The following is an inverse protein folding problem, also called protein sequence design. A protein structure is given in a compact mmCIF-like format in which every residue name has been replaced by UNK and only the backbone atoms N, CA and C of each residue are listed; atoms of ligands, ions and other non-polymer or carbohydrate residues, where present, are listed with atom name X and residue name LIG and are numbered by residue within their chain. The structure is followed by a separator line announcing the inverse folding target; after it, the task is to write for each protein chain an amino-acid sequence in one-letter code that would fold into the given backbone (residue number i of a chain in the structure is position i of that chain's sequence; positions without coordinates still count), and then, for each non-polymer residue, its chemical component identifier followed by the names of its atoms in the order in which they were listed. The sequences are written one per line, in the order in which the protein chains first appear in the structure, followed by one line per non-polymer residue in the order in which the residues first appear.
data_IF_815173864891
#
_entry.id   IF_815173864891
#
_cell.length_a   1.000
_cell.length_b   1.000
_cell.length_c   1.000
_cell.angle_alpha   90.00
_cell.angle_beta   90.00
_cell.angle_gamma   90.00
#
_symmetry.space_group_name_H-M   'P 1'
#
loop_
_entity.id
_entity.type
_entity.pdbx_description
1 polymer ?
#
# COMPACT_ATOMS: atom_id res chain seq x y z
N UNK A 1 -27.04 -18.36 2.83
CA UNK A 1 -25.46 -18.73 2.78
C UNK A 1 -24.48 -19.09 4.37
N UNK A 2 -23.66 -20.83 4.75
CA UNK A 2 -23.44 -20.47 5.64
C UNK A 2 -22.24 -19.29 5.81
N UNK A 3 -21.60 -18.78 6.51
CA UNK A 3 -20.82 -17.63 7.15
C UNK A 3 -19.23 -17.96 6.52
N UNK A 4 -18.52 -17.36 5.92
CA UNK A 4 -16.98 -17.69 5.89
C UNK A 4 -16.31 -17.61 6.79
N UNK A 5 -15.67 -18.09 7.64
CA UNK A 5 -14.64 -17.65 8.68
C UNK A 5 -13.65 -16.80 8.27
N UNK A 6 -13.13 -15.86 8.75
CA UNK A 6 -12.22 -14.89 8.92
C UNK A 6 -11.65 -14.55 10.02
N UNK A 7 -10.11 -14.79 10.08
CA UNK A 7 -9.43 -13.93 11.43
C UNK A 7 -8.46 -13.14 10.81
N UNK A 8 -8.67 -12.11 12.13
CA UNK A 8 -7.60 -10.71 12.52
C UNK A 8 -6.63 -10.81 13.13
N UNK A 9 -5.12 -9.94 13.59
CA UNK A 9 -4.72 -10.33 14.66
C UNK A 9 -4.50 -8.43 14.73
N UNK A 10 -4.66 -8.25 15.79
CA UNK A 10 -4.30 -6.34 16.01
C UNK A 10 -4.72 -5.93 17.34
N UNK A 11 -4.15 -5.10 17.84
CA UNK A 11 -4.03 -4.19 19.03
C UNK A 11 -4.85 -2.84 18.55
N UNK A 12 -4.28 -2.23 19.67
CA UNK A 12 -5.21 -0.61 19.71
C UNK A 12 -4.62 0.60 18.59
N UNK A 13 -3.61 0.18 18.17
CA UNK A 13 -2.53 0.92 17.06
C UNK A 13 -3.04 0.87 16.14
N UNK A 14 -3.25 -0.79 15.59
CA UNK A 14 -3.31 -1.08 14.17
C UNK A 14 -5.07 -0.71 14.41
N UNK A 15 -5.87 -0.43 14.95
CA UNK A 15 -7.37 -1.00 14.98
C UNK A 15 -8.27 -0.24 13.83
N UNK A 16 -7.53 1.08 13.29
CA UNK A 16 -7.75 1.57 12.06
C UNK A 16 -7.50 1.18 11.00
N UNK A 17 -6.21 0.34 10.93
CA UNK A 17 -5.97 -0.38 9.85
C UNK A 17 -6.63 -1.43 9.52
N UNK A 18 -7.02 -2.54 10.85
CA UNK A 18 -8.08 -3.51 10.38
C UNK A 18 -9.30 -3.23 10.44
N UNK A 19 -9.61 -1.73 10.43
CA UNK A 19 -11.31 -1.29 9.99
C UNK A 19 -10.95 -1.03 8.36
N UNK A 20 -10.49 -0.74 8.19
CA UNK A 20 -9.49 -0.68 6.75
C UNK A 20 -9.81 -1.96 5.83
N UNK A 21 -8.91 -2.73 6.36
CA UNK A 21 -8.47 -3.81 5.63
C UNK A 21 -10.75 -4.42 5.90
N UNK A 22 -11.33 -4.58 6.90
CA UNK A 22 -12.51 -5.20 6.80
C UNK A 22 -13.04 -4.62 6.18
N UNK A 23 -12.99 -2.92 5.99
CA UNK A 23 -13.87 -2.66 4.32
C UNK A 23 -14.00 -2.89 3.46
N UNK A 24 -12.42 -3.05 2.85
CA UNK A 24 -12.20 -3.74 1.96
C UNK A 24 -12.58 -4.98 1.46
N UNK A 25 -12.55 -5.91 2.70
CA UNK A 25 -13.09 -7.48 2.51
C UNK A 25 -14.80 -7.52 2.06
N UNK A 26 -15.11 -6.68 3.17
CA UNK A 26 -16.71 -6.31 3.01
C UNK A 26 -17.44 -5.77 1.22
N UNK A 27 -16.82 -4.99 1.42
CA UNK A 27 -16.87 -4.38 -0.16
C UNK A 27 -17.10 -5.08 -1.06
N UNK A 28 -16.38 -6.23 -1.74
CA UNK A 28 -16.71 -7.51 -2.24
C UNK A 28 -17.79 -8.58 -1.61
N UNK A 29 -18.01 -8.69 -0.74
CA UNK A 29 -18.51 -10.14 -0.43
C UNK A 29 -18.92 -9.87 1.12
N UNK A 30 -20.65 -10.44 1.33
CA UNK A 30 -21.03 -10.81 2.19
C UNK A 30 -21.36 -12.28 3.07
N UNK A 31 -21.49 -12.55 4.38
CA UNK A 31 -21.58 -13.54 5.15
C UNK A 31 -20.24 -14.11 5.67
N UNK A 32 -19.34 -12.61 6.07
CA UNK A 32 -18.22 -13.18 6.74
C UNK A 32 -18.28 -13.42 8.32
N UNK A 33 -17.84 -14.30 9.15
CA UNK A 33 -17.61 -14.35 10.41
C UNK A 33 -16.13 -14.23 10.84
N UNK A 34 -16.14 -12.96 11.18
CA UNK A 34 -14.83 -11.87 11.72
C UNK A 34 -14.53 -12.24 12.80
N UNK A 35 -13.31 -12.80 13.15
CA UNK A 35 -12.96 -13.29 14.66
C UNK A 35 -11.98 -12.13 14.65
N UNK A 36 -11.64 -11.37 15.70
CA UNK A 36 -10.23 -10.69 15.81
C UNK A 36 -10.13 -10.69 17.14
N UNK A 37 -8.50 -11.17 17.53
CA UNK A 37 -8.05 -11.51 18.28
C UNK A 37 -6.98 -10.53 18.57
N UNK A 38 -7.09 -9.90 19.84
CA UNK A 38 -6.56 -8.73 20.23
C UNK A 38 -6.34 -8.80 21.69
N UNK A 39 -5.55 -7.84 22.35
CA UNK A 39 -5.56 -7.51 23.69
C UNK A 39 -6.37 -6.32 24.59
N UNK A 40 -6.71 -5.73 23.75
CA UNK A 40 -6.96 -4.07 23.72
C UNK A 40 -7.96 -3.41 23.25
N UNK A 41 -8.71 -4.20 22.15
CA UNK A 41 -9.36 -3.33 21.56
C UNK A 41 -10.86 -2.84 22.30
N UNK A 42 -11.66 -2.05 22.15
CA UNK A 42 -12.66 -1.37 22.86
C UNK A 42 -13.90 -2.34 22.32
N UNK A 43 -14.41 -2.49 23.54
CA UNK A 43 -15.75 -2.98 23.11
C UNK A 43 -16.72 -2.40 22.24
N UNK A 44 -16.63 -1.19 22.52
CA UNK A 44 -17.84 0.22 21.64
C UNK A 44 -17.88 0.34 20.39
N UNK A 45 -16.36 -0.51 19.69
CA UNK A 45 -16.11 -0.73 18.26
C UNK A 45 -16.68 -2.21 18.15
N UNK A 46 -16.39 -3.19 18.55
CA UNK A 46 -17.28 -4.17 17.92
C UNK A 46 -18.44 -4.41 18.04
N UNK A 47 -19.54 -2.97 19.09
CA UNK A 47 -21.10 -3.22 18.97
C UNK A 47 -20.97 -2.33 18.19
N UNK A 48 -20.32 -0.94 17.49
CA UNK A 48 -20.60 -0.72 16.17
C UNK A 48 -20.47 -1.34 14.96
N UNK A 49 -19.14 -2.33 14.92
CA UNK A 49 -18.92 -2.68 14.05
C UNK A 49 -19.87 -4.00 13.76
N UNK A 50 -20.36 -4.55 14.73
CA UNK A 50 -21.25 -5.48 14.84
C UNK A 50 -22.78 -4.76 14.30
N UNK A 51 -23.15 -3.72 14.16
CA UNK A 51 -24.43 -3.33 14.00
C UNK A 51 -24.29 -3.11 12.52
N UNK A 52 -23.20 -2.49 11.90
CA UNK A 52 -22.90 -2.19 10.10
C UNK A 52 -22.49 -3.53 9.45
N UNK A 53 -22.01 -4.25 10.43
CA UNK A 53 -21.58 -5.92 9.80
C UNK A 53 -23.16 -6.79 9.13
N UNK A 54 -24.38 -6.60 10.35
CA UNK A 54 -25.29 -7.31 10.31
C UNK A 54 -26.11 -6.79 9.29
N UNK A 55 -26.07 -5.56 8.60
CA UNK A 55 -27.16 -5.50 7.12
C UNK A 55 -26.23 -6.00 6.16
N UNK A 56 -24.70 -7.07 5.87
CA UNK A 56 -24.49 -7.91 5.27
C UNK A 56 -24.10 -9.08 5.56
N UNK A 57 -25.49 -9.28 6.44
CA UNK A 57 -25.15 -11.07 7.18
C UNK A 57 -23.88 -11.33 7.84
N UNK A 58 -22.95 -10.31 8.15
CA UNK A 58 -21.96 -10.62 8.60
C UNK A 58 -21.61 -10.13 9.91
N UNK A 59 -20.63 -10.76 10.79
CA UNK A 59 -20.64 -10.56 12.27
C UNK A 59 -18.87 -10.55 12.54
N UNK A 60 -18.58 -9.57 13.55
CA UNK A 60 -17.50 -9.41 14.08
C UNK A 60 -17.43 -10.04 16.06
N UNK A 61 -16.37 -10.95 15.89
CA UNK A 61 -16.17 -11.65 17.21
C UNK A 61 -14.84 -11.10 18.23
N UNK A 62 -15.53 -10.60 19.21
CA UNK A 62 -13.93 -10.14 19.72
C UNK A 62 -13.19 -11.17 20.65
N UNK A 63 -12.44 -11.78 20.02
CA UNK A 63 -11.52 -12.86 20.51
C UNK A 63 -10.47 -11.96 21.66
N UNK A 64 -10.78 -11.73 22.90
CA UNK A 64 -9.34 -11.58 23.59
C UNK A 64 -8.93 -11.92 24.17
N UNK A 65 -7.55 -11.98 23.87
CA UNK A 65 -6.43 -12.71 24.40
C UNK A 65 -5.52 -11.61 25.10
N UNK A 66 -4.61 -13.13 25.80
CA UNK A 66 -3.40 -12.22 26.65
C UNK A 66 -2.20 -12.37 26.08
N UNK A 67 -0.94 -11.95 25.86
CA UNK A 67 0.62 -11.76 25.78
C UNK A 67 0.97 -12.99 26.55
N UNK A 68 0.35 -12.84 27.71
CA UNK A 68 1.86 -13.11 28.53
C UNK A 68 2.15 -14.75 28.39
N UNK A 69 1.57 -15.45 27.84
CA UNK A 69 2.46 -16.44 27.32
C UNK A 69 3.50 -16.82 26.50
N UNK A 70 3.59 -15.21 25.54
CA UNK A 70 4.14 -15.26 24.36
C UNK A 70 5.58 -14.20 24.70
N UNK A 71 5.09 -13.25 26.10
CA UNK A 71 6.25 -12.80 26.45
C UNK A 71 7.64 -12.89 26.36
N UNK A 72 7.67 -14.13 26.52
CA UNK A 72 9.47 -14.69 26.44
C UNK A 72 9.91 -14.85 25.41
N UNK A 73 8.99 -14.69 24.11
CA UNK A 73 9.52 -15.50 23.02
C UNK A 73 10.42 -13.93 22.62
N UNK A 74 11.26 -14.13 21.63
CA UNK A 74 11.70 -12.95 20.97
C UNK A 74 10.85 -12.46 19.58
N UNK A 75 10.45 -11.23 19.43
CA UNK A 75 10.31 -10.24 18.35
C UNK A 75 11.09 -10.10 17.47
N UNK A 76 11.16 -10.17 16.21
CA UNK A 76 11.95 -9.75 14.84
C UNK A 76 11.89 -8.35 14.84
N UNK A 77 11.06 -7.60 14.98
CA UNK A 77 11.41 -6.16 14.60
C UNK A 77 10.52 -5.33 16.15
N UNK A 78 11.26 -4.20 16.12
CA UNK A 78 9.97 -3.39 17.12
C UNK A 78 8.65 -3.23 17.02
N UNK A 79 8.41 -3.12 14.98
CA UNK A 79 6.86 -2.79 15.11
C UNK A 79 6.03 -3.99 14.99
N UNK A 80 6.48 -5.42 15.47
CA UNK A 80 5.61 -6.82 15.44
C UNK A 80 5.31 -6.46 16.84
N UNK A 81 4.16 -6.96 16.94
CA UNK A 81 3.70 -6.87 18.18
C UNK A 81 3.67 -8.63 18.62
N UNK A 82 3.60 -9.28 19.97
CA UNK A 82 3.00 -10.01 20.08
C UNK A 82 2.08 -11.05 20.25
N UNK A 83 0.95 -9.92 19.64
CA UNK A 83 -0.13 -10.51 18.75
C UNK A 83 0.12 -10.79 17.61
N UNK A 84 1.12 -11.50 17.05
CA UNK A 84 1.65 -12.14 15.86
C UNK A 84 1.55 -13.37 16.30
N UNK A 85 1.74 -14.01 17.44
CA UNK A 85 1.79 -15.25 17.91
C UNK A 85 0.15 -15.74 18.47
N UNK A 86 -0.92 -14.70 18.37
CA UNK A 86 -2.03 -15.62 18.66
C UNK A 86 -2.61 -15.90 17.32
N UNK A 87 -1.88 -16.81 16.31
CA UNK A 87 -2.48 -17.33 15.27
C UNK A 87 -2.18 -18.18 15.61
N UNK A 88 -1.46 -18.87 16.40
CA UNK A 88 -1.15 -20.24 17.13
C UNK A 88 -2.32 -20.71 17.59
N UNK A 89 -3.41 -19.71 18.13
CA UNK A 89 -4.51 -20.07 19.05
C UNK A 89 -5.63 -20.54 18.04
N UNK A 90 -5.59 -19.97 16.96
CA UNK A 90 -7.07 -20.16 16.06
C UNK A 90 -7.54 -21.31 15.99
N UNK A 91 -7.20 -22.51 16.23
CA UNK A 91 -7.93 -24.02 16.03
C UNK A 91 -8.65 -23.81 17.81
N UNK A 92 -8.56 -23.13 18.47
CA UNK A 92 -9.52 -23.10 19.91
C UNK A 92 -9.96 -22.16 19.94
N UNK A 93 -10.05 -20.98 18.96
CA UNK A 93 -11.06 -19.95 19.68
C UNK A 93 -12.14 -19.78 17.84
N UNK A 94 -11.54 -20.90 16.91
CA UNK A 94 -12.51 -20.90 15.42
C UNK A 94 -13.40 -21.86 15.40
N UNK A 95 -14.86 -21.79 14.99
CA UNK A 95 -15.31 -23.21 15.16
C UNK A 95 -15.70 -23.77 13.79
N UNK A 96 -15.54 -23.28 12.68
CA UNK A 96 -15.05 -23.22 11.13
C UNK A 96 -14.12 -24.46 11.00
N UNK A 97 -14.41 -25.27 10.10
CA UNK A 97 -13.63 -26.09 9.54
C UNK A 97 -12.29 -25.64 8.79
N UNK A 98 -12.89 -24.52 8.39
CA UNK A 98 -12.03 -23.67 7.38
C UNK A 98 -11.72 -22.58 7.71
N UNK A 99 -10.60 -22.15 7.53
CA UNK A 99 -10.09 -20.20 8.33
C UNK A 99 -9.09 -20.10 7.29
N UNK A 100 -9.77 -18.77 6.70
CA UNK A 100 -8.47 -17.97 6.58
C UNK A 100 -8.07 -16.65 7.68
N UNK A 101 -7.22 -16.91 7.61
CA UNK A 101 -6.43 -15.83 8.59
C UNK A 101 -6.10 -14.82 7.73
N UNK A 102 -5.69 -13.41 7.98
CA UNK A 102 -5.55 -12.48 7.12
C UNK A 102 -4.52 -11.15 8.12
N UNK A 103 -3.62 -10.65 7.52
CA UNK A 103 -2.90 -9.67 8.92
C UNK A 103 -3.57 -8.40 8.39
N UNK A 104 -3.47 -7.25 9.01
CA UNK A 104 -4.48 -6.09 9.00
C UNK A 104 -4.05 -5.05 8.37
N UNK A 105 -2.42 -4.98 7.63
CA UNK A 105 -2.19 -4.57 6.52
C UNK A 105 -2.11 -4.73 5.56
N UNK A 106 -3.20 -5.05 4.71
CA UNK A 106 -4.01 -5.67 3.69
C UNK A 106 -4.78 -5.44 3.10
N UNK A 107 -4.88 -4.90 1.95
CA UNK A 107 -6.12 -4.45 0.74
C UNK A 107 -6.50 -6.06 -0.32
N UNK A 108 -7.94 -5.97 0.15
CA UNK A 108 -8.48 -7.20 -0.48
C UNK A 108 -9.52 -6.11 -1.60
N UNK A 109 -8.97 -6.78 -3.18
CA UNK A 109 -9.22 -6.21 -4.28
C UNK A 109 -10.78 -6.82 -4.93
N UNK A 110 -10.94 -8.13 -4.51
CA UNK A 110 -11.95 -8.90 -5.18
C UNK A 110 -12.57 -9.91 -4.10
N UNK A 111 -13.00 -10.73 -4.57
CA UNK A 111 -14.03 -11.34 -3.74
C UNK A 111 -13.11 -13.10 -3.44
N UNK A 112 -12.88 -12.77 -1.85
CA UNK A 112 -11.86 -13.99 -1.35
C UNK A 112 -12.58 -15.74 -1.33
N UNK A 113 -13.80 -15.56 -1.71
CA UNK A 113 -14.44 -16.58 -1.41
C UNK A 113 -14.04 -17.82 -1.94
N UNK A 114 -13.50 -17.56 -3.20
CA UNK A 114 -12.59 -19.17 -3.92
C UNK A 114 -12.11 -19.63 -3.07
N UNK A 115 -11.11 -19.24 -2.26
CA UNK A 115 -10.21 -19.49 -1.74
C UNK A 115 -10.41 -20.54 -0.66
N UNK A 116 -11.68 -20.78 -0.14
CA UNK A 116 -12.76 -21.90 0.81
C UNK A 116 -12.79 -22.80 0.34
N UNK A 117 -12.73 -23.09 -0.95
CA UNK A 117 -13.12 -24.49 -1.86
C UNK A 117 -11.78 -24.92 -2.41
N UNK A 118 -10.76 -24.47 -2.20
CA UNK A 118 -9.26 -24.43 -2.40
C UNK A 118 -9.13 -26.14 -1.82
N UNK A 119 -8.76 -27.11 -2.37
CA UNK A 119 -8.17 -28.69 -2.62
C UNK A 119 -6.88 -28.36 -1.70
N UNK A 120 -6.41 -28.42 -0.85
CA UNK A 120 -5.17 -28.43 -0.29
C UNK A 120 -4.63 -29.22 -0.08
N UNK A 121 -4.66 -30.86 -0.76
CA UNK A 121 -3.98 -31.77 -1.07
C UNK A 121 -3.50 -32.14 0.14
N UNK A 122 -4.01 -32.29 1.46
CA UNK A 122 -3.90 -33.33 2.42
C UNK A 122 -3.20 -32.74 3.15
N UNK A 123 -3.01 -31.20 3.18
CA UNK A 123 -1.92 -30.38 3.90
C UNK A 123 -2.93 -30.16 4.68
N UNK A 124 -2.42 -29.40 6.06
CA UNK A 124 -3.28 -28.69 6.96
C UNK A 124 -2.75 -26.80 6.71
N UNK A 125 -2.39 -26.64 5.42
CA UNK A 125 -2.05 -24.78 5.65
C UNK A 125 -1.72 -24.88 4.00
N UNK A 126 -2.54 -23.89 3.27
CA UNK A 126 -2.45 -22.70 2.10
C UNK A 126 -1.84 -21.65 2.55
N UNK A 127 -0.88 -21.03 1.79
CA UNK A 127 0.09 -19.79 1.88
C UNK A 127 0.84 -19.15 0.68
N UNK A 128 1.42 -18.10 0.66
CA UNK A 128 1.69 -17.70 -0.44
C UNK A 128 3.45 -17.29 -0.18
N UNK A 129 4.09 -18.06 -1.67
CA UNK A 129 5.39 -18.02 -1.10
C UNK A 129 6.14 -16.29 -0.66
N UNK A 130 6.77 -15.96 -0.06
CA UNK A 130 7.20 -14.96 0.65
C UNK A 130 8.35 -14.51 -0.23
N UNK A 131 7.82 -13.75 -1.16
CA UNK A 131 8.26 -12.91 -2.46
C UNK A 131 9.04 -11.52 -1.98
N UNK A 132 9.77 -11.12 -2.19
CA UNK A 132 10.70 -11.76 -2.76
C UNK A 132 12.36 -12.28 -1.93
N UNK A 133 12.02 -12.60 -0.30
CA UNK A 133 12.86 -13.40 0.46
C UNK A 133 12.99 -14.65 0.14
N UNK A 134 12.38 -15.16 -0.30
CA UNK A 134 12.29 -16.72 -0.14
C UNK A 134 11.66 -17.10 -1.34
N UNK A 135 11.90 -18.26 -1.98
CA UNK A 135 11.21 -19.48 -3.11
C UNK A 135 10.71 -20.48 -2.90
N UNK A 136 10.94 -21.10 -1.17
CA UNK A 136 11.05 -22.35 -0.52
C UNK A 136 10.25 -22.01 0.80
N UNK A 137 9.80 -20.93 1.14
CA UNK A 137 8.96 -20.33 2.44
C UNK A 137 7.67 -19.43 2.26
N UNK A 138 6.58 -19.15 2.85
CA UNK A 138 5.57 -18.46 2.50
C UNK A 138 5.52 -17.72 3.38
N UNK A 139 5.16 -16.06 3.34
CA UNK A 139 4.35 -15.14 4.06
C UNK A 139 3.15 -15.62 4.97
N UNK A 140 3.30 -15.09 6.55
CA UNK A 140 2.58 -15.57 7.15
C UNK A 140 1.24 -14.82 7.45
N UNK A 141 1.11 -13.69 6.32
CA UNK A 141 0.20 -13.00 6.40
C UNK A 141 -1.36 -13.21 5.91
N UNK A 142 -1.15 -13.94 5.11
CA UNK A 142 -2.50 -14.97 4.37
C UNK A 142 -2.45 -16.51 4.64
N UNK A 143 -3.04 -17.06 5.55
CA UNK A 143 -3.03 -18.13 5.77
C UNK A 143 -4.44 -18.84 5.08
N UNK A 144 -4.44 -19.86 4.44
CA UNK A 144 -5.88 -21.12 4.68
C UNK A 144 -5.16 -22.16 5.26
N UNK A 145 -6.13 -21.94 6.58
CA UNK A 145 -5.82 -23.65 7.56
C UNK A 145 -7.19 -23.78 7.48
N UNK A 146 -6.94 -25.41 7.64
CA UNK A 146 -7.77 -26.70 7.89
C UNK A 146 -7.52 -27.05 9.09
N UNK A 147 -8.88 -26.28 10.06
CA UNK A 147 -8.71 -26.26 11.67
C UNK A 147 -8.69 -27.29 12.02
N UNK A 148 -9.76 -28.61 11.30
CA UNK A 148 -9.87 -30.27 12.06
C UNK A 148 -8.18 -30.97 11.87
N UNK A 149 -7.22 -30.73 10.44
CA UNK A 149 -6.35 -31.06 10.49
C UNK A 149 -5.21 -30.76 11.74
N UNK A 150 -5.11 -29.00 11.86
CA UNK A 150 -4.33 -28.74 13.21
C UNK A 150 -4.87 -28.76 14.52
N UNK A 151 -6.16 -29.45 15.00
CA UNK A 151 -6.50 -29.82 16.10
C UNK A 151 -5.78 -31.55 16.14
N UNK A 152 -6.21 -32.47 14.67
CA UNK A 152 -6.04 -34.09 14.83
C UNK A 152 -3.89 -33.95 14.87
N UNK A 153 -3.65 -32.53 14.25
CA UNK A 153 -1.68 -33.02 14.32
C UNK A 153 -1.19 -31.89 15.61
N UNK A 154 -1.74 -31.37 16.48
CA UNK A 154 -1.60 -30.70 17.83
C UNK A 154 -0.75 -29.56 16.97
N UNK A 155 -1.19 -29.09 16.36
CA UNK A 155 -0.07 -27.84 15.43
C UNK A 155 0.47 -26.64 16.47
N UNK A 156 -0.75 -26.38 17.58
CA UNK A 156 -0.37 -24.83 18.52
C UNK A 156 0.54 -25.13 19.45
N UNK A 157 0.58 -26.53 20.09
CA UNK A 157 1.49 -26.81 21.53
C UNK A 157 2.73 -27.41 20.51
N UNK A 158 2.42 -27.75 19.21
CA UNK A 158 3.77 -27.86 18.31
C UNK A 158 4.35 -26.68 17.87
N UNK A 159 3.72 -25.67 17.73
CA UNK A 159 4.50 -24.56 17.24
C UNK A 159 5.05 -23.62 18.73
N UNK A 160 3.86 -23.43 19.63
CA UNK A 160 4.52 -23.12 21.15
C UNK A 160 6.00 -24.00 21.41
N UNK A 161 5.96 -24.92 21.30
CA UNK A 161 7.18 -25.60 21.82
C UNK A 161 8.50 -25.45 20.92
N UNK A 162 7.86 -25.23 19.49
CA UNK A 162 9.02 -24.67 18.48
C UNK A 162 9.63 -23.44 18.70
N UNK A 163 8.76 -22.66 18.94
CA UNK A 163 8.79 -21.11 19.43
C UNK A 163 9.80 -20.93 20.62
N UNK A 164 9.97 -21.68 21.64
CA UNK A 164 10.54 -21.92 23.15
C UNK A 164 11.89 -22.09 22.33
N UNK A 165 12.27 -22.62 21.39
CA UNK A 165 13.48 -23.78 20.94
C UNK A 165 13.97 -22.33 20.34
N UNK A 166 13.73 -21.89 19.11
CA UNK A 166 13.90 -21.33 17.66
C UNK A 166 13.84 -19.84 17.68
N UNK A 167 12.75 -19.21 18.72
CA UNK A 167 12.53 -17.56 18.43
C UNK A 167 13.63 -16.72 18.40
N UNK A 168 14.96 -17.01 18.69
CA UNK A 168 15.89 -16.35 18.82
C UNK A 168 16.87 -16.43 17.47
N UNK A 169 16.48 -17.46 16.51
CA UNK A 169 17.07 -17.87 15.17
C UNK A 169 16.04 -18.03 13.77
N UNK A 170 15.09 -17.44 13.94
CA UNK A 170 14.10 -17.12 12.92
C UNK A 170 13.16 -15.75 12.96
N UNK A 171 12.82 -15.92 11.82
CA UNK A 171 11.76 -14.45 12.05
C UNK A 171 10.49 -14.80 12.46
N UNK A 172 10.10 -13.98 13.97
CA UNK A 172 8.93 -14.37 14.57
C UNK A 172 8.10 -15.50 14.16
N UNK A 173 6.95 -15.37 14.52
CA UNK A 173 6.05 -16.85 14.32
C UNK A 173 5.86 -17.23 12.71
N UNK A 174 6.41 -16.34 11.94
CA UNK A 174 6.30 -16.47 9.97
C UNK A 174 7.43 -17.64 10.03
N UNK A 175 8.94 -17.53 10.60
CA UNK A 175 9.94 -18.28 11.01
C UNK A 175 9.36 -19.89 11.74
N UNK A 176 8.54 -19.52 12.99
CA UNK A 176 8.57 -20.69 13.14
C UNK A 176 7.48 -21.37 12.32
N UNK A 177 6.30 -21.01 11.94
CA UNK A 177 5.48 -21.61 10.85
C UNK A 177 6.08 -22.26 9.55
N UNK A 178 6.60 -21.45 9.36
CA UNK A 178 8.04 -22.15 7.99
C UNK A 178 8.75 -23.78 8.09
N UNK A 179 9.26 -23.10 9.64
CA UNK A 179 10.09 -24.33 10.19
C UNK A 179 9.15 -25.61 10.48
N UNK A 180 7.96 -25.42 10.81
CA UNK A 180 7.18 -26.48 11.10
C UNK A 180 6.77 -27.07 9.69
N UNK A 181 5.59 -25.96 9.11
CA UNK A 181 5.09 -26.21 7.69
C UNK A 181 6.19 -26.56 6.55
N UNK A 182 7.62 -26.57 6.79
CA UNK A 182 8.57 -27.24 5.92
C UNK A 182 7.99 -28.19 4.79
N UNK A 183 7.97 -27.60 3.90
CA UNK A 183 7.68 -28.44 2.36
C UNK A 183 5.90 -29.51 2.59
N UNK A 184 5.75 -29.02 3.56
CA UNK A 184 4.18 -29.47 4.06
C UNK A 184 2.46 -28.56 4.16
N UNK A 185 2.94 -27.60 3.02
CA UNK A 185 1.89 -26.75 2.81
C UNK A 185 1.84 -26.74 1.11
N UNK A 186 0.37 -25.89 0.97
CA UNK A 186 -0.29 -25.89 -0.28
C UNK A 186 0.19 -24.40 -0.97
N UNK A 187 0.80 -24.09 -2.26
CA UNK A 187 1.09 -22.88 -2.24
C UNK A 187 -0.34 -22.29 -3.19
N UNK A 188 -0.29 -21.32 -2.73
CA UNK A 188 -1.51 -20.37 -3.36
C UNK A 188 -0.94 -19.55 -4.37
N UNK A 189 -1.56 -19.29 -5.73
CA UNK A 189 -1.65 -17.83 -6.37
C UNK A 189 -1.06 -16.61 -5.78
N UNK A 190 0.22 -16.34 -6.67
CA UNK A 190 0.64 -15.22 -5.59
C UNK A 190 -0.32 -14.29 -6.17
N UNK A 191 -1.11 -13.54 -6.79
CA UNK A 191 -2.25 -12.71 -6.44
C UNK A 191 -2.60 -12.62 -4.98
N UNK A 192 -3.12 -14.17 -4.07
CA UNK A 192 -3.32 -13.83 -2.71
C UNK A 192 -3.13 -12.94 -1.74
N UNK A 193 -1.24 -12.71 -2.46
CA UNK A 193 -1.00 -12.03 -1.11
C UNK A 193 0.52 -11.10 -1.61
N UNK A 194 0.09 -10.32 -2.57
CA UNK A 194 1.62 -9.80 -3.34
C UNK A 194 2.29 -8.30 -2.32
N UNK A 195 3.11 -8.95 -1.87
CA UNK A 195 4.18 -8.48 -0.69
C UNK A 195 4.75 -6.86 -1.00
N UNK A 196 3.80 -5.77 -1.30
CA UNK A 196 4.56 -4.68 -2.23
C UNK A 196 5.15 -3.88 -0.79
N UNK A 197 5.23 -3.81 0.26
CA UNK A 197 6.01 -3.35 1.64
C UNK A 197 7.44 -3.37 1.20
N UNK A 198 8.26 -4.01 0.23
CA UNK A 198 9.74 -4.18 0.33
C UNK A 198 10.05 -3.66 -1.55
N UNK A 199 8.72 -2.93 -2.02
CA UNK A 199 9.01 -2.43 -3.23
C UNK A 199 10.29 -1.31 -3.01
N UNK A 200 10.52 -0.48 -2.01
CA UNK A 200 11.55 0.60 -1.76
C UNK A 200 12.82 -0.19 -1.71
N UNK A 201 12.61 -1.34 -0.60
CA UNK A 201 14.26 -2.08 -0.64
C UNK A 201 14.58 -2.74 -1.87
N UNK A 202 13.78 -3.38 -2.75
CA UNK A 202 14.03 -3.90 -4.19
C UNK A 202 14.50 -2.81 -5.11
N UNK A 203 14.00 -1.82 -4.97
CA UNK A 203 14.78 -0.60 -5.77
C UNK A 203 16.29 -0.23 -5.20
N UNK A 204 16.49 -0.31 -3.92
CA UNK A 204 17.81 -0.17 -3.22
C UNK A 204 19.19 -1.62 -3.70
N UNK A 205 18.25 -2.56 -3.86
CA UNK A 205 19.18 -3.90 -3.88
C UNK A 205 19.31 -3.61 -5.54
N UNK A 206 18.99 -3.01 -6.55
CA UNK A 206 19.10 -2.83 -7.68
C UNK A 206 17.57 -3.97 -8.61
N UNK A 207 16.95 -4.53 -8.00
CA UNK A 207 16.30 -5.83 -8.30
C UNK A 207 15.07 -4.72 -9.19
N UNK A 208 15.01 -4.34 -10.43
CA UNK A 208 14.62 -3.53 -10.87
C UNK A 208 13.18 -4.83 -11.57
N UNK A 209 13.76 -6.32 -12.09
CA UNK A 209 12.28 -6.86 -12.71
C UNK A 209 11.21 -7.41 -11.25
N UNK A 210 11.43 -6.78 -10.19
CA UNK A 210 10.45 -6.93 -9.06
C UNK A 210 9.42 -6.18 -9.67
N UNK A 211 9.38 -4.70 -10.24
CA UNK A 211 8.80 -4.20 -10.63
C UNK A 211 7.70 -4.78 -11.85
N UNK A 212 8.14 -5.48 -12.36
CA UNK A 212 7.45 -6.32 -13.74
C UNK A 212 7.08 -7.48 -13.47
N UNK A 213 7.75 -8.41 -11.94
CA UNK A 213 7.05 -9.56 -11.87
C UNK A 213 5.78 -10.20 -11.61
N UNK A 214 4.72 -8.65 -11.20
CA UNK A 214 3.35 -9.28 -11.16
C UNK A 214 2.95 -8.12 -12.15
N UNK A 215 1.66 -8.15 -12.87
CA UNK A 215 1.16 -7.56 -13.72
C UNK A 215 -0.25 -7.12 -13.34
N UNK A 216 -0.99 -5.93 -13.38
CA UNK A 216 -2.38 -6.35 -12.93
C UNK A 216 -2.38 -5.41 -11.47
N UNK A 217 -3.51 -5.65 -11.03
CA UNK A 217 -4.20 -5.41 -9.34
C UNK A 217 -4.25 -6.55 -9.06
N UNK A 218 -3.41 -7.43 -7.72
CA UNK A 218 -3.40 -8.64 -6.95
C UNK A 218 -5.12 -8.04 -6.12
N UNK A 219 -5.54 -9.79 -6.43
CA UNK A 219 -6.48 -10.18 -4.94
C UNK A 219 -6.41 -9.33 -3.56
N UNK A 220 -5.22 -9.68 -2.89
CA UNK A 220 -4.69 -9.41 -1.83
C UNK A 220 -3.17 -8.64 -2.42
N UNK A 221 -3.35 -6.85 -1.51
CA UNK A 221 -2.16 -6.01 -1.69
C UNK A 221 -1.66 -5.97 -0.28
N UNK A 222 -0.63 -6.71 0.21
CA UNK A 222 0.24 -6.90 1.56
C UNK A 222 1.29 -5.60 1.52
N UNK A 223 0.93 -4.81 2.82
CA UNK A 223 1.85 -4.07 2.94
C UNK A 223 3.21 -4.46 3.84
N UNK A 224 3.85 -5.33 3.58
CA UNK A 224 5.13 -6.08 4.32
C UNK A 224 5.66 -4.64 5.11
N UNK A 225 6.43 -5.06 5.92
CA UNK A 225 7.91 -4.75 6.39
C UNK A 225 7.23 -3.22 6.71
N UNK A 226 8.29 -2.15 6.96
CA UNK A 226 7.85 -0.90 7.46
C UNK A 226 7.97 0.26 6.94
N UNK A 227 7.43 0.14 5.57
CA UNK A 227 7.05 0.80 4.26
C UNK A 227 5.38 1.05 4.36
N UNK A 228 4.77 1.95 5.15
CA UNK A 228 3.27 1.48 5.25
C UNK A 228 2.91 2.69 4.38
N UNK A 229 1.65 2.34 3.51
CA UNK A 229 0.47 3.74 2.86
C UNK A 229 0.28 4.38 3.95
N UNK A 230 0.37 4.24 5.04
CA UNK A 230 -0.45 5.29 6.17
C UNK A 230 0.23 6.28 6.41
N UNK A 231 1.69 6.24 6.23
CA UNK A 231 3.09 7.05 6.50
C UNK A 231 3.06 7.87 5.58
N UNK A 232 3.89 9.02 5.65
CA UNK A 232 4.28 10.60 5.25
C UNK A 232 5.26 9.84 3.98
N UNK A 233 5.31 9.21 3.35
CA UNK A 233 6.41 9.05 2.16
C UNK A 233 5.59 7.55 1.72
N UNK A 234 6.15 8.00 -0.10
CA UNK A 234 5.24 7.09 -1.05
C UNK A 234 5.85 5.96 -1.50
N UNK A 235 6.35 4.86 -0.36
CA UNK A 235 7.45 4.37 -0.92
C UNK A 235 6.74 2.42 -1.26
N UNK A 236 4.96 2.63 -1.93
CA UNK A 236 4.86 1.34 -2.19
C UNK A 236 3.86 1.27 -3.24
N UNK A 237 3.87 0.86 -4.33
CA UNK A 237 3.21 0.75 -5.21
C UNK A 237 1.43 0.34 -4.49
N UNK A 238 0.65 0.42 -5.06
CA UNK A 238 -1.34 0.84 -5.08
C UNK A 238 -1.14 1.34 -3.69
N UNK A 239 -0.70 2.43 -3.20
CA UNK A 239 -0.60 3.27 -2.04
C UNK A 239 -2.38 3.98 -1.85
N UNK A 240 -2.38 4.38 -3.61
CA UNK A 240 -4.27 4.84 -3.33
C UNK A 240 -4.83 3.75 -3.14
N UNK A 241 -4.72 2.59 -3.37
CA UNK A 241 -5.94 1.82 -2.78
C UNK A 241 -6.44 1.49 -1.30
N UNK A 242 -5.08 1.68 -0.39
CA UNK A 242 -5.28 1.37 1.06
C UNK A 242 -6.11 2.94 1.33
N UNK A 243 -5.79 4.18 0.77
CA UNK A 243 -6.55 5.42 0.56
C UNK A 243 -7.81 5.29 0.08
N UNK A 244 -8.07 4.88 -0.63
CA UNK A 244 -9.31 4.73 -1.30
C UNK A 244 -10.15 4.28 -0.16
N UNK A 245 -10.36 2.66 0.08
CA UNK A 245 -11.35 2.09 1.50
C UNK A 245 -10.84 2.66 2.92
N UNK A 246 -9.89 3.46 2.88
CA UNK A 246 -9.91 4.28 3.77
C UNK A 246 -11.36 5.39 3.58
N UNK A 247 -10.85 5.95 2.74
CA UNK A 247 -11.87 6.91 2.62
C UNK A 247 -13.46 6.95 2.45
N UNK A 248 -13.41 5.69 1.97
CA UNK A 248 -15.26 5.30 1.84
C UNK A 248 -15.56 4.63 3.28
N UNK A 249 -16.97 5.24 3.47
CA UNK A 249 -17.60 4.99 4.60
C UNK A 249 -18.34 4.18 4.43
N UNK A 250 -18.81 3.08 6.08
CA UNK A 250 -19.50 2.10 5.99
C UNK A 250 -20.99 2.07 5.04
N UNK A 251 -22.00 3.49 5.30
CA UNK A 251 -22.57 2.92 4.38
C UNK A 251 -22.74 3.15 2.85
N UNK A 252 -21.56 3.76 2.21
CA UNK A 252 -21.08 3.29 0.89
C UNK A 252 -21.02 1.93 0.35
N UNK A 253 -20.05 1.18 1.77
CA UNK A 253 -19.57 -0.07 1.14
C UNK A 253 -20.78 -1.31 1.45
N UNK A 254 -21.85 -1.03 2.20
CA UNK A 254 -23.08 -1.54 2.78
C UNK A 254 -24.30 -1.13 1.58
N UNK A 255 -24.26 0.14 1.16
CA UNK A 255 -25.24 -0.06 0.15
C UNK A 255 -24.48 -0.62 -1.24
N UNK A 256 -23.41 -1.07 -1.47
CA UNK A 256 -22.67 -1.72 -2.44
C UNK A 256 -22.79 -0.75 -3.71
N UNK A 257 -22.84 0.12 -3.57
CA UNK A 257 -22.79 1.12 -4.86
C UNK A 257 -21.05 0.60 -5.76
N UNK A 258 -21.52 0.51 -7.26
CA UNK A 258 -20.56 -0.14 -7.82
C UNK A 258 -19.29 0.08 -7.74
N UNK A 259 -18.34 -0.09 -6.37
CA UNK A 259 -16.98 0.54 -6.51
C UNK A 259 -15.87 0.19 -8.10
N UNK A 260 -16.50 -1.12 -9.07
CA UNK A 260 -15.60 -1.74 -10.03
C UNK A 260 -15.09 -0.72 -11.13
N UNK A 261 -15.42 0.70 -10.57
CA UNK A 261 -15.24 1.93 -11.77
C UNK A 261 -14.33 2.93 -10.75
N UNK A 262 -14.52 2.84 -9.22
CA UNK A 262 -14.37 4.05 -8.98
C UNK A 262 -12.55 3.91 -8.46
N UNK A 263 -11.76 4.72 -8.54
CA UNK A 263 -10.61 5.19 -8.21
C UNK A 263 -10.48 6.28 -6.69
N UNK A 264 -9.58 6.55 -5.88
CA UNK A 264 -9.63 7.46 -4.99
C UNK A 264 -9.54 8.42 -5.56
N UNK A 265 -8.70 9.24 -7.11
CA UNK A 265 -9.00 10.08 -7.29
C UNK A 265 -10.92 10.67 -7.47
N UNK A 266 -11.92 9.79 -7.64
CA UNK A 266 -13.22 10.13 -7.70
C UNK A 266 -13.49 10.47 -6.47
N UNK A 267 -13.00 10.23 -5.61
CA UNK A 267 -13.63 10.22 -3.85
C UNK A 267 -13.02 12.10 -3.73
N UNK A 268 -11.79 12.03 -3.76
CA UNK A 268 -11.40 13.73 -3.32
C UNK A 268 -11.29 14.02 -4.53
N UNK A 269 -11.09 14.33 -5.51
CA UNK A 269 -11.17 14.99 -6.88
C UNK A 269 -9.35 14.82 -7.42
N UNK A 270 -9.31 15.27 -8.73
CA UNK A 270 -8.43 15.30 -9.17
C UNK A 270 -7.82 16.79 -9.37
N UNK A 271 -6.29 16.99 -9.75
CA UNK A 271 -5.64 18.26 -10.34
C UNK A 271 -6.18 18.17 -11.80
N UNK A 272 -6.50 19.40 -12.35
CA UNK A 272 -6.89 19.24 -14.16
C UNK A 272 -5.39 19.14 -14.70
N UNK A 273 -4.20 19.11 -14.51
CA UNK A 273 -2.93 19.51 -14.92
C UNK A 273 -2.21 19.12 -14.16
N UNK A 274 -1.09 18.35 -14.60
CA UNK A 274 0.20 17.82 -13.61
C UNK A 274 1.34 18.28 -14.19
N UNK A 275 2.55 18.61 -13.36
CA UNK A 275 3.76 18.94 -13.52
C UNK A 275 4.40 18.42 -12.87
N UNK A 276 5.84 18.39 -13.31
CA UNK A 276 7.40 17.44 -12.61
C UNK A 276 8.16 18.54 -12.69
N UNK A 277 8.80 18.00 -11.46
CA UNK A 277 10.26 18.49 -11.00
C UNK A 277 11.07 17.56 -10.19
N UNK A 278 12.76 17.06 -11.25
CA UNK A 278 13.00 16.33 -10.86
C UNK A 278 14.66 17.10 -10.18
N UNK A 279 15.02 17.15 -8.70
CA UNK A 279 15.99 17.51 -8.38
C UNK A 279 16.82 16.92 -7.06
N UNK A 280 18.12 17.55 -7.39
CA UNK A 280 18.70 16.86 -6.38
C UNK A 280 19.11 17.97 -5.05
N UNK A 281 18.60 18.93 -5.14
CA UNK A 281 18.32 20.20 -4.16
C UNK A 281 17.03 20.18 -3.32
N UNK A 282 17.47 20.96 -2.15
CA UNK A 282 16.52 21.37 -1.37
C UNK A 282 15.50 23.10 -1.70
N UNK A 283 16.79 23.76 -2.65
CA UNK A 283 16.17 24.84 -3.19
C UNK A 283 15.13 24.75 -4.57
N UNK A 284 14.12 25.18 -4.85
CA UNK A 284 13.85 25.29 -5.82
C UNK A 284 13.38 26.61 -6.50
N UNK A 285 13.59 27.09 -7.59
CA UNK A 285 13.67 28.80 -7.71
C UNK A 285 11.98 28.72 -8.20
N UNK A 286 11.63 29.83 -7.40
CA UNK A 286 10.33 30.16 -7.96
C UNK A 286 9.07 29.65 -7.17
N UNK A 287 9.41 28.11 -6.57
CA UNK A 287 8.48 26.96 -6.43
C UNK A 287 7.16 27.33 -5.71
N UNK A 288 7.58 28.48 -4.56
CA UNK A 288 6.51 28.69 -3.59
C UNK A 288 5.65 29.65 -4.37
N UNK A 289 6.04 30.15 -5.13
CA UNK A 289 5.35 31.40 -5.86
C UNK A 289 4.04 30.82 -7.18
N UNK A 290 4.92 29.77 -7.82
CA UNK A 290 4.03 28.79 -8.47
C UNK A 290 3.09 27.83 -7.91
N UNK A 291 3.42 27.58 -7.01
CA UNK A 291 2.61 27.05 -6.27
C UNK A 291 1.19 27.84 -5.95
N UNK A 292 1.19 28.86 -5.71
CA UNK A 292 0.30 29.68 -5.51
C UNK A 292 -0.78 30.07 -6.79
N UNK A 293 0.02 30.39 -7.65
CA UNK A 293 -0.41 30.92 -8.76
C UNK A 293 -0.63 29.71 -9.65
N UNK A 294 -0.18 28.89 -9.32
CA UNK A 294 -1.62 27.43 -10.24
C UNK A 294 -1.95 26.52 -9.31
N UNK A 295 -3.26 27.01 -9.09
CA UNK A 295 -3.57 25.97 -7.47
C UNK A 295 -4.51 24.78 -8.51
N UNK A 296 -4.73 24.84 -9.58
CA UNK A 296 -5.33 23.36 -10.39
C UNK A 296 -4.55 22.85 -11.15
N UNK A 297 -3.15 22.91 -11.38
CA UNK A 297 -1.63 22.26 -11.31
C UNK A 297 -1.67 21.10 -9.97
N UNK A 298 -1.15 20.18 -9.86
CA UNK A 298 0.00 19.44 -9.01
C UNK A 298 1.04 18.92 -9.59
N UNK A 299 1.61 19.64 -8.76
CA UNK A 299 3.31 19.55 -8.43
C UNK A 299 3.77 18.50 -8.03
N UNK A 300 4.53 17.72 -8.89
CA UNK A 300 5.26 16.29 -8.58
C UNK A 300 6.85 16.38 -8.34
N UNK A 301 7.48 16.37 -7.34
CA UNK A 301 8.60 16.78 -6.79
C UNK A 301 9.43 15.55 -6.96
N UNK A 302 10.52 15.45 -7.40
CA UNK A 302 10.98 13.68 -7.67
C UNK A 302 12.80 14.19 -7.74
N UNK A 303 13.13 13.18 -6.48
CA UNK A 303 14.73 13.46 -5.62
C UNK A 303 14.88 11.79 -5.50
N UNK A 304 16.36 11.55 -5.96
CA UNK A 304 16.99 10.35 -5.47
C UNK A 304 17.54 10.45 -3.67
N UNK A 305 17.30 11.25 -2.93
CA UNK A 305 17.75 11.70 -1.81
C UNK A 305 16.36 12.34 -0.62
N UNK A 306 16.24 12.36 0.48
CA UNK A 306 14.93 12.48 1.03
C UNK A 306 15.22 14.67 1.32
N UNK A 307 13.95 14.91 1.42
CA UNK A 307 13.74 16.34 1.07
C UNK A 307 14.53 16.71 2.31
N UNK A 308 14.86 18.61 2.61
CA UNK A 308 15.16 19.25 3.90
C UNK A 308 13.64 19.88 3.85
N UNK A 309 13.66 19.90 5.22
CA UNK A 309 12.12 20.18 6.44
C UNK A 309 12.02 21.47 5.37
N UNK A 310 12.72 22.57 4.27
CA UNK A 310 12.38 23.88 3.73
C UNK A 310 11.28 22.98 2.67
N UNK A 311 11.44 22.47 2.03
CA UNK A 311 10.73 22.18 1.00
C UNK A 311 9.38 20.95 0.95
N UNK A 312 9.98 20.51 3.05
CA UNK A 312 8.82 19.26 3.57
C UNK A 312 7.84 21.09 4.16
N UNK A 313 8.02 21.67 4.57
CA UNK A 313 6.63 22.65 4.68
C UNK A 313 5.63 23.13 4.05
N UNK A 314 6.43 23.30 2.42
CA UNK A 314 5.53 23.58 1.20
C UNK A 314 4.50 22.53 1.23
N UNK A 315 4.52 21.25 1.49
CA UNK A 315 3.16 20.70 1.77
C UNK A 315 1.75 21.06 2.25
N UNK A 316 1.50 22.27 3.18
CA UNK A 316 0.60 23.22 3.09
C UNK A 316 0.14 23.71 1.90
N UNK A 317 0.86 23.18 1.08
CA UNK A 317 -0.06 23.88 -0.48
C UNK A 317 -0.91 22.29 -0.30
N UNK A 318 -2.21 22.39 -1.12
CA UNK A 318 -2.91 21.17 -1.59
C UNK A 318 -1.92 20.13 -2.64
N UNK A 319 -1.63 21.12 -3.80
CA UNK A 319 -0.77 20.95 -5.28
C UNK A 319 -0.02 20.44 -5.26
N UNK A 320 0.75 20.37 -3.52
CA UNK A 320 2.32 19.96 -4.11
C UNK A 320 2.47 18.27 -4.03
N UNK A 321 2.73 17.56 -4.36
CA UNK A 321 3.56 15.68 -4.01
C UNK A 321 4.92 15.63 -4.15
N UNK A 322 5.66 15.22 -3.06
CA UNK A 322 6.93 14.89 -2.78
C UNK A 322 6.93 13.54 -2.74
N UNK A 323 8.31 13.07 -3.69
CA UNK A 323 8.13 11.78 -3.78
C UNK A 323 9.96 11.71 -3.46
N UNK A 324 10.72 11.57 -1.84
CA UNK A 324 11.82 11.56 -1.86
C UNK A 324 12.45 9.82 -2.41
N UNK A 325 13.65 9.87 -2.42
CA UNK A 325 14.21 8.70 -2.85
C UNK A 325 13.05 8.01 -3.83
N UNK A 326 12.51 8.25 -4.69
CA UNK A 326 11.48 7.61 -6.04
C UNK A 326 12.36 6.36 -6.60
N UNK A 327 11.74 5.36 -6.95
CA UNK A 327 11.87 4.06 -7.45
C UNK A 327 11.36 4.82 -8.94
N UNK A 328 11.99 3.78 -10.33
CA UNK A 328 11.26 4.20 -10.93
C UNK A 328 10.24 3.79 -11.92
N UNK A 329 9.13 3.11 -11.10
CA UNK A 329 7.76 2.56 -10.94
C UNK A 329 6.79 4.07 -11.01
N UNK A 330 7.25 4.98 -10.06
CA UNK A 330 7.11 6.25 -9.34
C UNK A 330 7.28 7.39 -10.28
N UNK A 331 8.53 7.39 -11.26
CA UNK A 331 8.86 8.48 -12.12
C UNK A 331 8.09 7.95 -13.08
N UNK A 332 7.68 6.61 -13.62
CA UNK A 332 6.88 6.42 -14.36
C UNK A 332 5.82 6.88 -14.56
N UNK A 333 4.83 6.17 -13.46
CA UNK A 333 3.14 7.08 -13.09
C UNK A 333 3.32 8.49 -12.73
N UNK A 334 4.20 8.81 -12.60
CA UNK A 334 3.94 10.40 -12.32
C UNK A 334 4.55 11.29 -14.14
N UNK A 335 5.63 10.60 -15.13
CA UNK A 335 5.48 11.06 -16.05
C UNK A 335 4.17 10.83 -17.38
N UNK A 336 4.00 9.69 -16.90
CA UNK A 336 2.58 9.48 -18.06
C UNK A 336 0.94 10.34 -17.34
N UNK A 337 1.17 11.14 -16.45
CA UNK A 337 0.57 12.22 -16.08
C UNK A 337 0.63 13.59 -16.75
N UNK A 338 2.16 14.16 -16.60
CA UNK A 338 2.26 15.47 -16.97
C UNK A 338 2.01 15.63 -18.28
N UNK A 339 1.73 17.37 -17.90
CA UNK A 339 0.72 17.68 -19.10
C UNK A 339 2.37 19.01 -19.66
N UNK A 340 3.35 19.31 -18.66
CA UNK A 340 4.38 19.87 -18.81
C UNK A 340 5.74 19.83 -18.01
N UNK A 341 6.80 20.47 -18.15
CA UNK A 341 7.75 19.88 -17.47
C UNK A 341 8.48 21.29 -16.88
N UNK A 342 8.91 21.22 -15.78
CA UNK A 342 9.11 22.37 -15.07
C UNK A 342 10.95 22.78 -14.68
N UNK A 343 11.94 22.72 -15.40
CA UNK A 343 13.58 22.88 -15.56
C UNK A 343 13.70 24.05 -14.27
N UNK A 344 13.31 23.87 -12.93
CA UNK A 344 13.44 25.12 -12.00
C UNK A 344 14.86 23.87 -11.06
N UNK A 345 15.18 22.93 -11.15
CA UNK A 345 16.08 22.60 -10.00
C UNK A 345 17.27 23.62 -10.21
N UNK A 346 18.17 23.73 -9.38
CA UNK A 346 19.26 24.64 -9.09
C UNK A 346 20.33 23.47 -9.53
N UNK A 347 21.31 23.75 -10.35
CA UNK A 347 22.57 22.89 -10.88
C UNK A 347 22.48 21.92 -11.32
N UNK A 348 22.65 21.09 -11.31
CA UNK A 348 22.81 19.68 -12.62
C UNK A 348 21.45 19.11 -12.99
N UNK A 349 21.74 18.75 -14.09
CA UNK A 349 20.17 17.79 -14.47
C UNK A 349 19.96 16.53 -14.32
N UNK A 350 18.68 16.27 -13.32
CA UNK A 350 18.67 15.15 -13.02
C UNK A 350 18.18 13.80 -14.25
N UNK A 351 19.15 12.55 -13.91
CA UNK A 351 18.37 11.84 -14.94
C UNK A 351 18.78 11.88 -16.38
N UNK A 352 19.02 13.07 -17.16
CA UNK A 352 18.74 13.84 -18.23
C UNK A 352 17.40 13.92 -18.86
N UNK A 353 16.34 13.82 -17.98
CA UNK A 353 15.07 13.96 -17.76
C UNK A 353 14.87 15.02 -18.98
N UNK A 354 15.26 15.89 -19.39
CA UNK A 354 14.94 16.48 -20.34
C UNK A 354 14.86 16.13 -21.56
N UNK A 355 16.06 15.70 -21.95
CA UNK A 355 16.60 14.53 -23.00
C UNK A 355 15.37 13.62 -23.36
N UNK A 356 15.20 12.69 -22.17
CA UNK A 356 13.42 11.99 -22.74
C UNK A 356 12.44 12.91 -23.17
N UNK A 357 12.20 13.96 -22.75
CA UNK A 357 10.83 14.97 -23.49
C UNK A 357 10.90 15.74 -24.56
N UNK A 358 12.29 16.13 -25.22
CA UNK A 358 12.76 16.49 -26.24
C UNK A 358 12.11 15.92 -27.52
N UNK A 359 11.99 13.83 -26.88
CA UNK A 359 11.27 13.51 -28.12
C UNK A 359 9.81 13.22 -28.05
N UNK A 360 8.69 14.01 -27.29
CA UNK A 360 7.76 13.57 -26.87
C UNK A 360 6.67 14.68 -27.11
N UNK A 361 7.48 16.06 -28.02
CA UNK A 361 7.01 17.50 -27.79
C UNK A 361 6.25 17.88 -26.68
N UNK A 362 6.37 17.47 -25.55
CA UNK A 362 6.29 17.80 -24.48
C UNK A 362 6.69 19.29 -23.54
N UNK A 363 6.02 20.34 -23.28
CA UNK A 363 6.17 21.65 -23.19
C UNK A 363 7.58 21.51 -21.98
N UNK A 364 8.31 22.36 -22.10
CA UNK A 364 8.89 22.48 -21.42
C UNK A 364 9.35 24.21 -21.01
N UNK A 365 9.44 24.40 -19.66
CA UNK A 365 9.80 25.72 -19.11
C UNK A 365 10.69 25.90 -18.20
N UNK A 366 11.50 27.10 -18.01
CA UNK A 366 12.48 27.32 -17.32
C UNK A 366 12.76 28.80 -17.14
N UNK A 367 13.63 28.83 -15.77
CA UNK A 367 14.51 30.24 -15.72
C UNK A 367 15.57 30.47 -16.45
N UNK A 368 16.58 31.43 -16.81
CA UNK A 368 17.64 31.58 -17.17
C UNK A 368 18.53 31.15 -16.70
N UNK A 369 18.85 31.03 -14.41
CA UNK A 369 19.29 30.55 -13.93
C UNK A 369 19.03 28.91 -13.53
N UNK A 370 18.32 28.40 -14.71
CA UNK A 370 17.94 26.83 -14.20
C UNK A 370 17.62 26.05 -15.52
N UNK A 371 18.10 26.83 -16.50
CA UNK A 371 17.50 26.13 -17.96
C UNK A 371 18.57 25.20 -18.26
N UNK A 372 18.28 23.95 -18.18
CA UNK A 372 19.62 23.00 -18.70
C UNK A 372 19.44 22.05 -20.08
N UNK A 373 18.23 23.53 -20.85
CA UNK A 373 17.53 22.87 -22.05
C UNK A 373 18.89 23.47 -23.29
N UNK A 374 19.11 23.34 -24.32
CA UNK A 374 20.17 23.89 -25.40
C UNK A 374 19.71 23.82 -26.35
N UNK A 375 19.02 22.94 -26.92
CA UNK A 375 18.02 23.00 -28.32
C UNK A 375 17.50 23.86 -28.65
N UNK A 376 17.15 24.63 -27.63
CA UNK A 376 15.75 26.01 -28.08
C UNK A 376 14.29 25.31 -27.85
N UNK A 377 14.28 24.05 -27.60
CA UNK A 377 12.77 23.72 -27.12
C UNK A 377 11.88 23.92 -25.93
N UNK A 378 12.60 24.94 -25.18
CA UNK A 378 12.19 25.53 -24.03
C UNK A 378 11.68 26.75 -23.92
N UNK A 379 10.73 26.92 -23.14
CA UNK A 379 10.72 28.32 -23.05
C UNK A 379 11.57 29.40 -22.45
N UNK A 380 11.91 29.96 -22.13
CA UNK A 380 13.33 30.03 -20.88
C UNK A 380 12.49 31.42 -20.37
N UNK A 381 12.52 32.05 -19.21
CA UNK A 381 11.96 33.04 -18.28
C UNK A 381 13.05 33.97 -17.87
N UNK A 382 13.41 35.18 -17.99
CA UNK A 382 14.42 35.56 -16.48
C UNK A 382 13.61 35.13 -15.25
N UNK A 383 14.95 35.08 -14.58
CA UNK A 383 14.68 34.35 -12.54
C UNK A 383 13.42 35.82 -12.01
N UNK A 384 13.66 36.61 -12.09
CA UNK A 384 12.24 37.26 -11.63
C UNK A 384 11.02 38.17 -12.41
N UNK A 385 10.88 37.16 -13.27
CA UNK A 385 9.74 37.17 -14.58
C UNK A 385 9.08 36.08 -14.05
N UNK A 386 8.79 35.37 -13.02
CA UNK A 386 7.98 34.09 -12.84
C UNK A 386 6.24 34.46 -12.83
N UNK A 387 6.05 35.41 -12.96
CA UNK A 387 4.79 36.18 -13.59
C UNK A 387 4.65 35.67 -15.20
N UNK A 388 5.38 36.07 -15.51
CA UNK A 388 5.30 35.99 -17.35
C UNK A 388 5.23 33.99 -17.45
N UNK A 389 6.16 33.68 -16.89
CA UNK A 389 6.38 31.63 -16.60
C UNK A 389 4.43 31.42 -16.72
N UNK A 390 4.02 31.70 -15.40
CA UNK A 390 2.77 31.68 -15.01
C UNK A 390 1.80 32.17 -16.25
N UNK A 391 2.05 33.12 -16.85
CA UNK A 391 0.97 33.31 -17.84
C UNK A 391 0.94 32.77 -19.27
N UNK A 392 2.45 32.16 -19.50
CA UNK A 392 2.67 31.27 -20.68
C UNK A 392 2.21 29.93 -20.04
N UNK A 393 2.39 28.94 -18.92
CA UNK A 393 1.89 27.91 -18.80
C UNK A 393 0.29 27.66 -18.85
N UNK A 394 0.13 28.76 -18.54
CA UNK A 394 -1.73 29.02 -18.50
C UNK A 394 -2.30 28.99 -19.84
N UNK A 395 -1.73 29.80 -20.74
CA UNK A 395 -2.05 30.00 -22.34
C UNK A 395 -1.37 28.17 -23.03
N UNK A 396 -0.24 27.93 -22.79
CA UNK A 396 -0.47 26.51 -23.11
C UNK A 396 -1.09 25.93 -22.73
N UNK A 397 -1.68 25.39 -21.30
CA UNK A 397 -2.75 24.63 -20.41
C UNK A 397 -3.91 24.65 -21.85
N UNK A 398 -4.44 25.95 -21.95
CA UNK A 398 -5.38 26.55 -22.60
C UNK A 398 -5.61 26.25 -23.87
N UNK A 399 -4.28 26.01 -24.86
CA UNK A 399 -4.30 25.44 -25.72
C UNK A 399 -4.78 24.19 -25.95
N UNK A 400 -4.05 23.26 -25.16
CA UNK A 400 -4.14 21.70 -24.91
C UNK A 400 -5.34 21.32 -24.80
N UNK A 401 -6.24 21.75 -24.31
CA UNK A 401 -7.44 21.93 -24.00
C UNK A 401 -8.45 21.43 -24.88
N UNK A 402 -8.22 22.76 -25.83
CA UNK A 402 -9.12 22.87 -27.54
C UNK A 402 -8.73 22.17 -28.03
N UNK A 403 -7.73 21.39 -28.12
CA UNK A 403 -7.23 20.54 -29.19
C UNK A 403 -7.49 19.25 -28.30
N UNK A 404 -7.80 18.94 -27.15
CA UNK A 404 -8.06 17.77 -26.87
C UNK A 404 -9.48 17.48 -26.70
N UNK A 405 -10.18 18.56 -26.97
CA UNK A 405 -11.96 18.16 -26.54
C UNK A 405 -12.37 18.15 -25.05
N UNK A 406 -11.59 17.96 -24.25
CA UNK A 406 -11.89 17.98 -22.95
C UNK A 406 -13.03 19.55 -22.61
N UNK A 407 -13.82 20.26 -22.30
CA UNK A 407 -14.53 20.77 -21.84
C UNK A 407 -15.23 20.01 -20.25
#
# INVERSE_FOLDING_TARGET
MSRKAVVFSANLSYMEKLEVAIKSLCAHQKYWKIYVLNEDLPTEWFAIMNRRLQVIDSEILNCRMSAESFQQFSLPSPHIHYAAYFRYCIPEIVEEARVLYLDCDMIFTEDLSPLFEVDLKGYGLGAVVDKPTTTEGFNSGLLLIDRIWWQENQVTENLVALTEKHHHEVYGDQGILNLYFKERWYRLPWTYNLQVGSDKDQYHYGDLAWYDAFKGIPAVIHYTSHNKPWTSHRFNRFREMWWFYYALSWEEILLRKPFEKLEFEDLVGDFRYHTAIYTDTAKIHGLEFLLRSLPDVAFHILAHSYFGFDLVRLERYPNLFLYPSFDPLTSRKVLEKIDFYLDINLYEEVDRITEQFSQQDLPIFSFEGTNHVNNGGNQVFADDRAEEMVEAIRKCIETSEKNSGKE
#
